data_IF_626930450832
#
_entry.id   IF_626930450832
#
_cell.length_a   1.000
_cell.length_b   1.000
_cell.length_c   1.000
_cell.angle_alpha   90.00
_cell.angle_beta   90.00
_cell.angle_gamma   90.00
#
_symmetry.space_group_name_H-M   'P 1'
#
loop_
_entity.id
_entity.type
_entity.pdbx_description
1 polymer ?
#
# COMPACT_ATOMS: atom_id res chain seq x y z
N UNK A 1 -18.92 9.03 -19.30
CA UNK A 1 -17.76 8.31 -19.25
C UNK A 1 -17.72 8.29 -17.55
N UNK A 2 -18.36 7.04 -16.91
CA UNK A 2 -18.35 6.65 -15.40
C UNK A 2 -17.16 6.86 -14.90
N UNK A 3 -16.42 7.80 -13.73
CA UNK A 3 -15.52 7.88 -13.01
C UNK A 3 -14.89 6.30 -12.84
N UNK A 4 -15.66 5.29 -12.65
CA UNK A 4 -15.41 4.09 -12.60
C UNK A 4 -15.41 3.19 -13.50
N UNK A 5 -15.20 3.34 -15.10
CA UNK A 5 -15.05 2.42 -15.82
C UNK A 5 -13.93 1.23 -15.50
N UNK A 6 -14.15 0.64 -15.14
CA UNK A 6 -13.24 -0.57 -14.46
C UNK A 6 -13.03 -1.41 -16.03
N UNK A 7 -12.19 -1.25 -16.76
CA UNK A 7 -11.82 -1.43 -18.22
C UNK A 7 -9.98 -1.65 -18.26
N UNK A 8 -9.56 -0.71 -17.45
CA UNK A 8 -7.74 -0.64 -17.34
C UNK A 8 -7.30 -0.71 -16.56
N UNK A 9 -6.43 -2.52 -16.21
CA UNK A 9 -6.38 -2.74 -14.81
C UNK A 9 -4.77 -1.78 -14.54
N UNK A 10 -5.08 -1.18 -13.45
CA UNK A 10 -3.61 0.03 -13.32
C UNK A 10 -2.39 -0.95 -12.58
N UNK A 11 -1.60 -0.12 -12.41
CA UNK A 11 -0.27 -0.57 -12.16
C UNK A 11 -0.40 -0.94 -10.56
N UNK A 12 -0.87 -0.15 -9.58
CA UNK A 12 -1.42 -0.84 -8.43
C UNK A 12 -2.88 -1.03 -8.54
N UNK A 13 -3.24 -2.19 -7.96
CA UNK A 13 -4.44 -2.94 -8.60
C UNK A 13 -5.44 -2.74 -6.87
N UNK A 14 -6.36 -1.62 -6.82
CA UNK A 14 -6.93 -1.99 -5.39
C UNK A 14 -7.75 -3.07 -5.42
N UNK A 15 -8.03 -3.28 -4.28
CA UNK A 15 -8.85 -4.60 -3.63
C UNK A 15 -9.11 -4.15 -2.42
N UNK A 16 -10.31 -4.94 -1.49
CA UNK A 16 -11.14 -4.92 -0.41
C UNK A 16 -9.98 -4.71 0.88
N UNK A 17 -9.04 -6.14 0.70
CA UNK A 17 -8.28 -7.02 1.42
C UNK A 17 -6.64 -6.10 1.72
N UNK A 18 -6.81 -4.74 1.36
CA UNK A 18 -5.38 -3.91 1.04
C UNK A 18 -4.51 -4.76 0.94
N UNK A 19 -4.68 -5.70 -0.03
CA UNK A 19 -3.47 -6.49 -0.43
C UNK A 19 -2.73 -5.37 -1.43
N UNK A 20 -1.33 -5.27 -1.42
CA UNK A 20 -0.51 -4.08 -2.82
C UNK A 20 -0.75 -5.36 -3.45
N UNK A 21 -1.65 -5.30 -4.42
CA UNK A 21 -1.45 -5.95 -5.61
C UNK A 21 -1.48 -4.89 -6.88
N UNK A 22 -0.10 -5.81 -7.49
CA UNK A 22 0.61 -4.87 -8.66
C UNK A 22 0.46 -5.61 -10.18
N UNK A 23 1.29 -4.54 -11.03
CA UNK A 23 1.79 -4.80 -12.40
C UNK A 23 3.34 -5.21 -12.28
N UNK A 24 3.22 -6.03 -13.26
CA UNK A 24 4.82 -6.48 -13.60
C UNK A 24 5.63 -4.80 -13.65
N UNK A 25 5.20 -4.06 -13.97
CA UNK A 25 6.02 -2.75 -14.47
C UNK A 25 6.16 -2.67 -13.24
N UNK A 26 5.14 -1.84 -12.04
CA UNK A 26 5.17 -1.80 -10.59
C UNK A 26 6.26 -2.57 -9.74
N UNK A 27 5.84 -4.00 -10.18
CA UNK A 27 7.46 -4.94 -9.71
C UNK A 27 8.53 -4.98 -9.97
N UNK A 28 8.53 -4.18 -11.01
CA UNK A 28 10.36 -3.80 -11.71
C UNK A 28 10.84 -2.43 -11.06
N UNK A 29 9.88 -1.60 -10.99
CA UNK A 29 10.23 -0.19 -10.24
C UNK A 29 9.85 -0.31 -8.45
N UNK A 30 9.42 -1.45 -8.01
CA UNK A 30 9.53 -1.63 -6.82
C UNK A 30 11.02 -2.50 -6.42
N UNK A 31 11.53 -3.58 -7.19
CA UNK A 31 12.71 -4.42 -7.00
C UNK A 31 14.09 -3.69 -7.07
N UNK A 32 13.61 -2.08 -8.02
CA UNK A 32 15.54 -1.33 -8.10
C UNK A 32 15.42 -0.52 -7.20
N UNK A 33 14.01 -0.03 -7.04
CA UNK A 33 14.10 1.49 -6.24
C UNK A 33 13.89 1.19 -4.75
N UNK A 34 12.73 0.28 -4.46
CA UNK A 34 11.92 0.63 -2.87
C UNK A 34 13.30 -0.12 -1.78
N UNK A 35 14.25 -0.62 -2.10
CA UNK A 35 15.78 -1.28 -1.04
C UNK A 35 14.88 -1.23 0.16
N UNK A 36 14.13 -2.39 0.09
CA UNK A 36 13.61 -3.18 0.92
C UNK A 36 13.06 -4.68 0.43
N UNK A 37 12.84 -5.53 1.61
CA UNK A 37 12.44 -7.42 1.28
C UNK A 37 11.30 -7.41 0.45
N UNK A 38 10.57 -7.81 -0.68
CA UNK A 38 9.69 -7.57 -0.90
C UNK A 38 9.68 -8.88 -1.58
N UNK A 39 8.51 -10.05 -1.38
CA UNK A 39 8.30 -11.39 -1.76
C UNK A 39 6.97 -10.96 -2.54
N UNK A 40 7.10 -11.43 -3.81
CA UNK A 40 6.42 -11.05 -5.12
C UNK A 40 5.54 -12.38 -5.50
N UNK A 41 4.23 -12.71 -5.31
CA UNK A 41 3.36 -13.69 -5.30
C UNK A 41 2.67 -13.77 -6.72
N UNK A 42 3.44 -14.37 -7.85
CA UNK A 42 1.99 -14.29 -9.40
C UNK A 42 1.02 -14.75 -9.14
N UNK A 43 0.28 -14.18 -10.26
CA UNK A 43 -1.01 -14.22 -10.10
C UNK A 43 -1.48 -14.05 -11.41
N UNK A 44 -2.64 -14.80 -11.60
CA UNK A 44 -3.57 -14.14 -12.86
C UNK A 44 -4.70 -13.63 -12.99
N UNK A 45 -5.24 -11.93 -13.34
CA UNK A 45 -6.06 -11.63 -12.81
C UNK A 45 -7.25 -11.56 -14.35
N UNK A 46 -8.17 -12.18 -13.52
CA UNK A 46 -9.60 -12.63 -14.61
C UNK A 46 -10.68 -11.62 -13.97
N UNK A 47 -11.29 -11.03 -14.89
CA UNK A 47 -12.12 -9.89 -14.44
C UNK A 47 -13.76 -10.73 -14.27
N UNK A 48 -15.14 -10.42 -14.17
CA UNK A 48 -16.01 -10.60 -13.33
C UNK A 48 -16.87 -11.68 -14.29
N UNK A 49 -16.38 -11.41 -16.07
CA UNK A 49 -17.08 -12.33 -16.56
C UNK A 49 -15.85 -13.34 -16.81
N UNK A 50 -14.86 -13.73 -16.05
CA UNK A 50 -14.01 -14.83 -16.18
C UNK A 50 -13.11 -14.73 -17.61
N UNK A 51 -12.82 -13.28 -17.90
CA UNK A 51 -11.99 -13.47 -19.05
C UNK A 51 -10.68 -12.75 -18.77
N UNK A 52 -9.86 -13.02 -19.09
CA UNK A 52 -8.05 -12.50 -18.89
C UNK A 52 -7.94 -11.16 -18.68
N UNK A 53 -7.18 -10.36 -17.81
CA UNK A 53 -7.89 -8.86 -17.72
C UNK A 53 -5.92 -8.69 -17.82
N UNK A 54 -5.43 -9.41 -16.89
CA UNK A 54 -3.96 -9.00 -17.13
C UNK A 54 -3.00 -10.71 -16.52
N UNK A 55 -2.01 -10.64 -16.87
CA UNK A 55 -1.41 -12.30 -16.88
C UNK A 55 -0.04 -12.20 -15.92
N UNK A 56 0.63 -10.74 -15.79
CA UNK A 56 1.54 -10.46 -15.43
C UNK A 56 1.51 -9.41 -13.88
N UNK A 57 0.86 -9.69 -13.16
CA UNK A 57 0.24 -9.71 -11.59
C UNK A 57 1.30 -10.36 -10.99
N UNK A 58 1.22 -9.56 -9.61
CA UNK A 58 1.69 -9.94 -8.52
C UNK A 58 1.33 -9.27 -7.04
N UNK A 59 1.47 -9.91 -6.20
CA UNK A 59 0.97 -9.74 -4.53
C UNK A 59 2.56 -8.86 -4.20
N UNK A 60 2.80 -7.86 -4.21
CA UNK A 60 4.02 -7.43 -3.35
C UNK A 60 4.18 -7.25 -2.15
N UNK A 61 4.15 -8.68 -1.29
CA UNK A 61 4.43 -8.93 0.31
C UNK A 61 5.67 -7.88 0.68
N UNK A 62 5.50 -6.94 1.09
CA UNK A 62 6.63 -6.34 1.80
C UNK A 62 6.70 -6.78 2.83
N UNK A 63 7.54 -7.31 3.32
CA UNK A 63 8.31 -8.11 4.41
C UNK A 63 8.52 -6.81 6.13
N UNK A 64 8.56 -7.38 7.01
CA UNK A 64 8.13 -7.00 8.18
C UNK A 64 7.64 -5.57 8.84
N UNK A 65 7.09 -5.37 10.21
CA UNK A 65 6.64 -4.18 10.54
C UNK A 65 7.43 -3.51 11.39
N UNK A 66 7.56 -1.95 11.80
CA UNK A 66 7.74 -0.96 12.17
C UNK A 66 7.05 -0.62 13.07
N UNK A 67 7.47 -0.50 14.43
CA UNK A 67 6.84 -0.22 15.60
C UNK A 67 7.21 1.60 15.33
N UNK A 68 6.45 2.47 14.71
CA UNK A 68 6.99 4.07 14.35
C UNK A 68 5.98 5.06 14.71
N UNK A 69 4.80 4.33 14.92
CA UNK A 69 3.42 5.38 15.21
C UNK A 69 3.40 6.00 16.65
N UNK A 70 2.82 7.57 16.52
CA UNK A 70 2.72 7.97 17.28
C UNK A 70 1.64 8.24 17.92
N UNK A 71 1.41 7.14 19.08
CA UNK A 71 0.21 6.49 19.67
C UNK A 71 -0.60 8.17 20.47
N UNK A 72 0.21 8.99 20.66
CA UNK A 72 -0.52 10.40 21.24
C UNK A 72 -1.36 11.12 19.98
N UNK A 73 -0.61 10.98 18.78
CA UNK A 73 -1.68 11.73 17.97
C UNK A 73 -1.91 10.85 16.67
N UNK A 74 -2.02 9.32 16.70
CA UNK A 74 -2.89 8.78 16.04
C UNK A 74 -3.71 8.68 16.40
N UNK A 75 -4.98 8.50 15.12
CA UNK A 75 -6.65 8.06 15.91
C UNK A 75 -6.78 7.25 14.99
N UNK A 76 -7.83 6.34 15.40
CA UNK A 76 -8.68 5.39 14.40
C UNK A 76 -9.47 4.39 15.31
N UNK A 77 -10.37 3.03 14.93
CA UNK A 77 -10.86 2.14 15.55
C UNK A 77 -9.88 1.48 16.17
N UNK A 78 -9.86 0.80 17.32
CA UNK A 78 -9.07 -0.25 17.38
C UNK A 78 -9.52 -1.32 17.05
N UNK A 79 -9.11 -2.78 16.61
CA UNK A 79 -9.21 -4.08 16.47
C UNK A 79 -9.88 -4.64 17.82
N UNK A 80 -10.80 -4.96 17.45
CA UNK A 80 -11.25 -6.12 18.94
C UNK A 80 -10.84 -7.63 18.36
N UNK A 81 -10.19 -8.14 17.24
CA UNK A 81 -9.38 -9.18 16.81
C UNK A 81 -8.13 -8.74 17.51
N UNK A 82 -7.56 -7.86 16.92
CA UNK A 82 -5.99 -7.47 16.99
C UNK A 82 -5.73 -6.80 18.27
N UNK A 83 -5.72 -7.12 19.40
CA UNK A 83 -5.04 -6.34 20.41
C UNK A 83 -3.98 -5.45 20.36
N UNK A 84 -3.71 -4.18 20.45
CA UNK A 84 -2.63 -3.33 20.09
C UNK A 84 -2.85 -2.47 18.40
N UNK A 85 -3.73 -3.53 17.46
CA UNK A 85 -3.69 -3.09 16.11
C UNK A 85 -5.15 -2.25 15.94
N UNK A 86 -5.18 -1.23 15.23
CA UNK A 86 -6.76 -0.53 14.56
C UNK A 86 -7.19 -1.39 13.04
N UNK A 87 -8.45 -1.43 13.68
CA UNK A 87 -9.38 -1.60 12.43
C UNK A 87 -9.46 -0.86 11.32
N UNK A 88 -9.43 0.99 11.86
CA UNK A 88 -9.61 1.72 10.87
C UNK A 88 -8.66 3.08 11.23
N UNK A 89 -8.11 3.54 10.43
CA UNK A 89 -7.48 5.08 10.65
C UNK A 89 -7.81 6.16 10.26
N UNK A 90 -8.10 7.26 11.71
CA UNK A 90 -8.70 8.38 11.07
C UNK A 90 -7.83 9.54 10.73
N UNK A 91 -6.40 9.38 11.61
CA UNK A 91 -5.39 10.49 11.19
C UNK A 91 -4.22 9.10 11.38
N UNK A 92 -3.13 9.46 10.75
CA UNK A 92 -2.17 8.97 11.08
C UNK A 92 -0.84 9.59 11.28
N UNK A 93 -0.14 9.57 12.47
CA UNK A 93 1.04 9.84 12.79
C UNK A 93 2.27 9.41 12.84
N UNK A 94 3.45 9.60 12.74
CA UNK A 94 4.56 9.02 13.16
C UNK A 94 5.47 9.42 13.96
N UNK A 95 6.12 8.58 14.69
CA UNK A 95 7.24 9.53 15.69
C UNK A 95 8.79 9.34 14.63
N UNK A 96 9.06 10.71 14.40
CA UNK A 96 10.15 10.86 13.30
C UNK A 96 11.65 10.19 13.78
N UNK A 97 11.70 9.96 15.30
CA UNK A 97 12.59 9.29 16.06
C UNK A 97 13.40 7.75 16.00
N UNK A 98 11.68 7.18 15.46
CA UNK A 98 11.56 5.65 15.54
C UNK A 98 11.20 5.24 13.60
N UNK A 99 11.34 6.08 12.83
CA UNK A 99 11.00 6.04 11.32
C UNK A 99 12.45 4.96 10.99
N UNK A 100 11.88 4.45 10.17
CA UNK A 100 13.28 3.53 9.78
C UNK A 100 13.62 4.33 8.28
N UNK A 101 15.10 3.81 7.95
CA UNK A 101 15.59 4.50 6.42
C UNK A 101 14.78 4.04 5.44
N UNK A 102 13.77 2.55 5.80
CA UNK A 102 13.25 2.23 4.59
C UNK A 102 12.44 3.26 3.58
N UNK A 103 12.01 3.07 2.30
CA UNK A 103 11.40 3.62 1.48
C UNK A 103 10.17 3.29 1.39
N UNK A 104 9.80 1.93 1.66
CA UNK A 104 8.70 1.73 2.04
C UNK A 104 8.64 -0.01 3.05
N UNK A 105 7.58 0.13 3.90
CA UNK A 105 7.39 -0.50 4.82
C UNK A 105 6.00 -0.10 5.78
N UNK A 106 5.97 -1.35 6.67
CA UNK A 106 4.64 -1.53 7.48
C UNK A 106 4.61 -1.12 8.48
N UNK A 107 3.46 -0.42 9.19
CA UNK A 107 3.39 -0.24 10.60
C UNK A 107 2.67 -1.73 11.75
N UNK A 108 3.14 -1.62 12.37
CA UNK A 108 2.93 -2.90 13.85
C UNK A 108 1.77 -2.84 13.88
N UNK A 109 1.12 -1.46 13.78
CA UNK A 109 -0.46 -1.14 14.59
C UNK A 109 -1.61 -1.03 13.81
N UNK A 110 -0.79 -0.97 12.49
CA UNK A 110 -1.66 -1.15 10.77
C UNK A 110 -1.14 -2.21 9.54
N UNK A 111 -0.71 -2.85 9.77
CA UNK A 111 0.19 -3.44 8.57
C UNK A 111 -0.46 -3.65 7.58
N UNK A 112 -1.44 -3.53 7.41
CA UNK A 112 -2.64 -3.19 5.86
C UNK A 112 -2.15 -2.04 5.42
N UNK A 113 -2.09 -1.08 5.82
CA UNK A 113 -1.60 0.36 5.40
C UNK A 113 0.58 0.24 4.80
N UNK A 114 0.43 0.70 3.79
CA UNK A 114 1.92 0.89 3.19
C UNK A 114 2.51 1.89 3.46
N UNK A 115 3.41 2.19 4.16
CA UNK A 115 4.19 3.95 4.60
C UNK A 115 5.10 3.89 3.17
N UNK A 116 5.30 4.93 2.63
CA UNK A 116 5.65 5.50 1.49
C UNK A 116 6.28 6.62 1.87
N UNK A 117 8.28 6.65 1.58
CA UNK A 117 9.04 7.90 1.40
C UNK A 117 9.04 8.65 0.29
N UNK A 118 8.97 10.12 0.43
CA UNK A 118 8.31 10.86 -0.44
C UNK A 118 9.25 10.71 -1.93
N UNK A 119 10.84 10.17 -1.86
CA UNK A 119 11.45 10.32 -2.82
C UNK A 119 11.04 8.30 -3.79
N UNK A 120 10.49 7.45 -3.21
CA UNK A 120 10.04 6.66 -3.53
C UNK A 120 8.46 6.62 -4.53
N UNK A 121 8.04 7.68 -3.50
CA UNK A 121 7.10 8.23 -4.43
C UNK A 121 6.67 8.85 -5.61
N UNK A 122 8.30 9.87 -5.85
CA UNK A 122 8.48 10.90 -7.33
C UNK A 122 9.26 9.62 -7.90
N UNK A 123 9.73 8.60 -7.76
CA UNK A 123 10.09 7.31 -8.73
C UNK A 123 8.75 7.23 -9.50
N UNK A 124 7.80 6.35 -8.52
CA UNK A 124 5.89 5.91 -9.09
C UNK A 124 6.06 7.03 -9.99
N UNK A 125 5.91 7.97 -9.65
CA UNK A 125 5.27 9.43 -10.99
C UNK A 125 5.82 9.56 -11.81
N UNK A 126 7.47 9.51 -12.07
CA UNK A 126 7.95 9.62 -12.99
C UNK A 126 8.00 8.73 -13.89
N UNK A 127 7.65 7.14 -13.51
CA UNK A 127 7.82 6.15 -13.65
C UNK A 127 5.95 6.10 -14.46
N UNK A 128 5.35 7.15 -14.48
CA UNK A 128 3.94 7.11 -14.91
C UNK A 128 3.09 5.84 -13.83
N UNK A 129 3.34 5.60 -13.18
CA UNK A 129 2.52 4.37 -12.11
C UNK A 129 1.33 4.87 -11.95
N UNK A 130 0.02 4.32 -12.14
CA UNK A 130 -1.03 4.06 -11.86
C UNK A 130 -2.11 3.62 -11.01
N UNK A 131 -3.27 3.84 -10.85
CA UNK A 131 -3.75 3.24 -9.44
C UNK A 131 -3.83 3.85 -7.89
N UNK A 132 -2.61 4.00 -7.39
CA UNK A 132 -2.55 4.49 -6.62
C UNK A 132 -3.01 5.88 -5.80
N UNK A 133 -3.51 5.62 -4.69
CA UNK A 133 -4.33 6.87 -3.57
C UNK A 133 -3.39 7.20 -2.50
N UNK A 134 -2.87 8.22 -2.67
CA UNK A 134 -1.82 8.64 -1.41
C UNK A 134 -2.80 9.61 -0.68
N UNK A 135 -1.98 9.75 0.53
CA UNK A 135 -2.89 10.23 1.75
C UNK A 135 -1.30 10.54 2.37
N UNK A 136 -1.69 11.79 2.58
CA UNK A 136 -0.53 12.62 3.28
C UNK A 136 -0.47 12.27 4.47
N UNK A 137 0.84 12.27 5.28
CA UNK A 137 1.24 12.10 6.85
C UNK A 137 0.19 13.25 7.89
N UNK A 138 -0.34 12.76 8.80
CA UNK A 138 -1.18 13.55 9.50
C UNK A 138 -2.72 14.06 8.75
N UNK A 139 -3.06 13.89 7.26
CA UNK A 139 -4.14 14.41 6.76
C UNK A 139 -5.44 13.38 8.05
N UNK A 140 -6.47 14.21 7.50
CA UNK A 140 -7.59 13.36 8.47
C UNK A 140 -8.21 12.66 6.89
N UNK A 141 -8.57 11.21 7.18
CA UNK A 141 -9.25 10.60 5.94
C UNK A 141 -9.42 9.30 6.85
N UNK A 142 -9.97 8.39 6.13
CA UNK A 142 -10.32 6.84 6.73
C UNK A 142 -9.85 6.18 5.76
N UNK A 143 -8.70 5.63 6.37
CA UNK A 143 -8.02 4.45 6.14
C UNK A 143 -8.53 3.21 6.63
N UNK A 144 -9.15 2.60 5.70
CA UNK A 144 -9.91 1.04 6.47
C UNK A 144 -8.78 0.22 5.88
#
# INVERSE_FOLDING_TARGET
MSRDGGQVVPDYIPNTLLMPMVSGKLKVILETSAEVDIEFLPFTLYNHKKRLAADDCFIANVLGTHDCADMTKTRGEKSLISPGQFEALSVLALDPAKVPDAKLFRLSVFPRALIIRNDLRTVFEHGGVSGIRYISMGERGQVL
#
